data_IF_466851274606
#
_entry.id   IF_466851274606
#
_cell.length_a   1.000
_cell.length_b   1.000
_cell.length_c   1.000
_cell.angle_alpha   90.00
_cell.angle_beta   90.00
_cell.angle_gamma   90.00
#
_symmetry.space_group_name_H-M   'P 1'
#
loop_
_entity.id
_entity.type
_entity.pdbx_description
1 polymer ?
#
# COMPACT_ATOMS: atom_id res chain seq x y z
N UNK A 1 -0.73 -0.31 9.97
CA UNK A 1 -1.01 1.10 10.26
C UNK A 1 -0.06 2.28 9.26
N UNK A 2 0.80 2.57 9.20
CA UNK A 2 2.16 3.00 8.79
C UNK A 2 2.06 3.27 7.32
N UNK A 3 1.56 2.23 6.21
CA UNK A 3 1.46 2.41 5.01
C UNK A 3 0.18 3.12 4.57
N UNK A 4 -1.55 2.81 5.11
CA UNK A 4 -2.31 3.39 5.37
C UNK A 4 -2.31 4.79 5.71
N UNK A 5 -1.30 5.26 6.11
CA UNK A 5 -1.32 6.76 6.71
C UNK A 5 -0.32 7.25 5.84
N UNK A 6 0.78 6.81 5.64
CA UNK A 6 1.27 7.23 4.28
C UNK A 6 0.77 7.74 3.12
N UNK A 7 -0.77 6.61 2.89
CA UNK A 7 -1.48 6.62 1.31
C UNK A 7 -2.00 7.96 1.44
N UNK A 8 -2.77 7.86 2.57
CA UNK A 8 -3.40 9.28 2.80
C UNK A 8 -2.68 10.52 2.81
N UNK A 9 -1.64 10.75 3.70
CA UNK A 9 -0.81 11.84 3.59
C UNK A 9 -0.31 12.04 2.17
N UNK A 10 -0.07 11.28 1.65
CA UNK A 10 0.66 11.48 -0.11
C UNK A 10 -0.82 11.91 -0.56
N UNK A 11 -2.05 11.71 -0.36
CA UNK A 11 -2.99 12.01 -1.21
C UNK A 11 -3.24 13.49 -1.01
N UNK A 12 -3.06 13.48 0.37
CA UNK A 12 -3.30 14.90 1.19
C UNK A 12 -2.40 15.56 0.37
N UNK A 13 -0.85 15.51 0.42
CA UNK A 13 -0.23 16.39 0.05
C UNK A 13 -0.31 16.56 -1.64
N UNK A 14 -0.91 15.65 -2.07
CA UNK A 14 -0.67 16.35 -3.84
C UNK A 14 -2.04 16.26 -4.38
N UNK A 15 -3.10 16.58 -3.52
CA UNK A 15 -4.66 17.04 -3.81
C UNK A 15 -4.31 17.19 -5.21
N UNK A 16 -3.77 18.49 -5.26
CA UNK A 16 -3.57 19.62 -6.70
C UNK A 16 -3.54 18.57 -7.94
N UNK A 17 -3.25 17.43 -7.95
CA UNK A 17 -3.07 16.54 -9.20
C UNK A 17 -3.86 15.88 -9.68
N UNK A 18 -5.14 16.24 -9.70
CA UNK A 18 -6.24 15.74 -9.34
C UNK A 18 -6.85 14.40 -9.40
N UNK A 19 -7.96 13.72 -9.04
CA UNK A 19 -7.81 12.25 -8.64
C UNK A 19 -7.67 11.37 -9.52
N UNK A 20 -7.91 11.65 -10.92
CA UNK A 20 -7.33 10.26 -11.59
C UNK A 20 -5.91 10.10 -11.90
N UNK A 21 -5.44 11.07 -11.38
CA UNK A 21 -3.54 10.46 -11.32
C UNK A 21 -3.13 9.98 -9.67
N UNK A 22 -3.88 10.65 -8.56
CA UNK A 22 -3.55 9.96 -7.63
C UNK A 22 -3.93 8.55 -7.67
N UNK A 23 -5.25 8.04 -7.94
CA UNK A 23 -5.94 6.73 -8.05
C UNK A 23 -4.54 5.96 -8.54
N UNK A 24 -4.16 6.43 -10.50
CA UNK A 24 -3.49 5.81 -10.87
C UNK A 24 -2.42 5.08 -10.20
N UNK A 25 -1.37 6.33 -9.55
CA UNK A 25 -0.37 6.46 -8.78
C UNK A 25 -0.19 5.26 -7.27
N UNK A 26 -1.39 5.41 -6.73
CA UNK A 26 -1.50 5.03 -5.40
C UNK A 26 -2.42 3.63 -5.33
N UNK A 27 -3.02 3.05 -6.86
CA UNK A 27 -3.90 1.90 -7.09
C UNK A 27 -3.26 0.77 -6.14
N UNK A 28 -1.41 0.83 -6.91
CA UNK A 28 -0.90 -0.36 -6.13
C UNK A 28 0.08 -0.18 -5.19
N UNK A 29 -0.05 0.92 -4.38
CA UNK A 29 -0.18 1.09 -2.47
C UNK A 29 -1.58 0.18 -2.15
N UNK A 30 -2.03 0.76 -2.47
CA UNK A 30 -3.75 0.22 -2.29
C UNK A 30 -3.64 -1.57 -2.10
N UNK A 31 -3.58 -2.16 -3.27
CA UNK A 31 -3.65 -2.97 -3.41
C UNK A 31 -2.48 -4.20 -2.62
N UNK A 32 -0.95 -4.25 -2.72
CA UNK A 32 -0.38 -4.68 -1.69
C UNK A 32 -1.00 -4.63 -0.22
N UNK A 33 -1.41 -3.31 0.29
CA UNK A 33 -2.24 -2.81 1.44
C UNK A 33 -3.12 -3.37 2.07
N UNK A 34 -3.77 -4.15 1.18
CA UNK A 34 -5.39 -4.59 0.90
C UNK A 34 -4.87 -6.13 0.64
N UNK A 35 -3.66 -6.74 0.49
CA UNK A 35 -3.03 -8.69 0.69
C UNK A 35 -2.32 -8.13 1.53
N UNK A 36 -1.64 -7.09 2.27
CA UNK A 36 -0.91 -7.54 3.88
C UNK A 36 -2.46 -7.69 4.68
N UNK A 37 -3.02 -7.00 4.58
CA UNK A 37 -4.44 -6.95 5.44
C UNK A 37 -4.83 -8.65 5.30
N UNK A 38 -4.93 -9.12 4.59
CA UNK A 38 -5.73 -10.74 4.51
C UNK A 38 -4.77 -11.00 5.10
N UNK A 39 -4.15 -10.83 4.89
CA UNK A 39 -2.82 -11.88 5.53
C UNK A 39 -2.45 -12.00 7.06
N UNK A 40 -2.78 -10.41 7.40
CA UNK A 40 -2.81 -10.36 8.84
C UNK A 40 -3.64 -10.73 9.39
N UNK A 41 -4.80 -10.52 9.06
CA UNK A 41 -6.30 -11.05 9.03
C UNK A 41 -6.47 -12.86 9.35
N UNK A 42 -5.62 -13.33 8.79
CA UNK A 42 -5.54 -15.09 8.48
C UNK A 42 -4.93 -14.77 9.42
N UNK A 43 -3.66 -14.61 9.44
CA UNK A 43 -2.49 -15.02 11.05
C UNK A 43 -3.06 -14.57 12.30
N UNK A 44 -4.39 -13.96 12.79
CA UNK A 44 -5.37 -13.35 13.40
C UNK A 44 -6.55 -14.26 14.04
N UNK A 45 -7.13 -14.91 13.10
CA UNK A 45 -8.47 -15.37 13.06
C UNK A 45 -8.09 -17.00 12.64
N UNK A 46 -7.21 -17.99 12.81
CA UNK A 46 -6.88 -19.11 12.61
C UNK A 46 -6.45 -19.61 11.65
N UNK A 47 -5.35 -19.16 10.71
CA UNK A 47 -4.65 -19.73 10.30
C UNK A 47 -4.39 -21.02 10.32
N UNK A 48 -4.48 -22.39 9.66
CA UNK A 48 -3.66 -23.08 9.54
C UNK A 48 -2.15 -23.21 9.97
N UNK A 49 -1.72 -24.44 11.55
CA UNK A 49 -0.27 -23.75 12.02
C UNK A 49 1.00 -23.96 11.00
N UNK A 50 0.58 -24.60 10.18
CA UNK A 50 1.96 -24.79 9.46
C UNK A 50 2.36 -23.45 8.46
N UNK A 51 0.80 -23.27 7.88
CA UNK A 51 0.96 -21.99 7.02
C UNK A 51 1.22 -20.30 8.37
N UNK A 52 0.41 -20.77 8.99
CA UNK A 52 0.82 -19.50 10.52
C UNK A 52 2.52 -19.19 10.47
N UNK A 53 3.49 -20.47 10.67
CA UNK A 53 4.49 -20.28 11.14
C UNK A 53 5.66 -20.58 10.05
N UNK A 54 5.05 -21.21 8.30
CA UNK A 54 5.95 -20.93 7.48
C UNK A 54 5.60 -20.42 6.63
N UNK A 55 4.54 -19.71 6.16
CA UNK A 55 3.85 -18.91 4.63
C UNK A 55 3.57 -17.76 5.08
N UNK A 56 2.43 -17.43 5.82
CA UNK A 56 1.70 -16.24 6.17
C UNK A 56 2.91 -15.41 6.44
N UNK A 57 3.95 -15.57 7.33
CA UNK A 57 5.11 -14.47 7.61
C UNK A 57 6.05 -13.47 6.34
N UNK A 58 6.33 -14.46 5.52
CA UNK A 58 6.91 -14.24 4.62
C UNK A 58 5.74 -13.59 3.52
N UNK A 59 4.95 -14.05 3.24
CA UNK A 59 3.67 -13.22 2.51
C UNK A 59 3.46 -11.82 2.89
N UNK A 60 3.78 -11.44 4.05
CA UNK A 60 3.23 -10.14 5.03
C UNK A 60 4.32 -9.80 4.88
N UNK A 61 5.97 -9.65 4.84
CA UNK A 61 6.52 -9.12 5.12
C UNK A 61 6.71 -8.92 3.24
N UNK A 62 6.58 -9.79 2.42
CA UNK A 62 6.57 -9.35 0.83
C UNK A 62 5.51 -7.86 0.49
N UNK A 63 4.40 -8.57 0.84
CA UNK A 63 3.15 -7.68 0.98
C UNK A 63 3.37 -6.02 1.74
N UNK A 64 4.12 -5.94 2.59
CA UNK A 64 4.31 -5.03 2.93
C UNK A 64 5.53 -4.09 2.56
N UNK A 65 6.55 -4.46 1.89
CA UNK A 65 7.49 -4.36 1.44
C UNK A 65 7.26 -4.00 -0.23
N UNK A 66 6.48 -4.66 -0.47
CA UNK A 66 5.37 -4.10 -2.04
C UNK A 66 4.73 -2.84 -2.23
N UNK A 67 4.31 -3.04 -0.48
CA UNK A 67 3.14 -1.57 -0.44
C UNK A 67 4.29 -0.26 -0.24
N UNK A 68 5.36 -0.46 0.50
CA UNK A 68 6.27 0.90 1.09
C UNK A 68 6.66 1.20 -0.33
N UNK A 69 7.28 -0.10 -1.25
CA UNK A 69 7.59 0.88 -2.50
C UNK A 69 7.23 1.31 -3.78
N UNK A 70 5.69 0.51 -3.78
CA UNK A 70 4.73 1.17 -4.55
C UNK A 70 4.38 2.81 -4.24
N UNK A 71 4.34 2.54 -2.79
CA UNK A 71 3.81 4.40 -2.35
C UNK A 71 5.43 5.43 -2.38
N UNK A 72 6.15 4.63 -2.67
CA UNK A 72 7.58 5.81 -2.59
C UNK A 72 7.49 5.93 -4.00
N UNK A 73 7.29 5.25 -4.91
CA UNK A 73 7.29 5.29 -6.44
C UNK A 73 5.92 6.22 -6.96
N UNK A 74 5.03 5.98 -6.30
CA UNK A 74 3.83 7.01 -6.32
C UNK A 74 4.32 8.32 -6.12
N UNK A 75 4.83 8.51 -4.55
CA UNK A 75 5.34 10.24 -4.36
C UNK A 75 6.30 10.33 -5.53
N UNK A 76 7.05 9.70 -6.04
CA UNK A 76 8.31 10.52 -7.49
C UNK A 76 7.61 10.22 -8.59
N UNK A 77 6.26 10.00 -8.97
CA UNK A 77 5.01 10.14 -10.06
C UNK A 77 4.54 11.40 -9.93
N UNK A 78 4.23 11.76 -8.32
CA UNK A 78 2.86 12.57 -8.11
C UNK A 78 4.39 14.40 -7.70
N UNK A 79 5.58 13.79 -7.84
CA UNK A 79 6.37 15.01 -7.56
C UNK A 79 6.19 15.49 -8.91
N UNK A 80 6.18 15.06 -10.23
CA UNK A 80 6.42 15.94 -11.59
C UNK A 80 4.65 16.05 -12.18
N UNK A 81 3.85 16.02 -11.17
CA UNK A 81 2.81 16.18 -11.36
C UNK A 81 2.47 18.32 -11.44
N UNK A 82 1.80 18.74 -12.29
CA UNK A 82 1.63 20.18 -12.31
C UNK A 82 0.07 20.47 -11.56
N UNK A 83 0.11 21.02 -10.99
CA UNK A 83 -1.55 21.30 -10.30
C UNK A 83 -2.42 21.75 -11.52
N UNK A 84 -3.57 21.26 -11.27
CA UNK A 84 -4.54 21.58 -12.78
C UNK A 84 -4.82 22.79 -12.34
N UNK A 85 -4.73 23.94 -13.22
CA UNK A 85 -5.49 24.96 -13.12
C UNK A 85 -6.24 25.26 -13.10
#
# INVERSE_FOLDING_TARGET
>A
RRIRAGIAELRSRRAGCGSAALDRWLSPAQAHLNELQKVEYKLAHGADPVSAEHLLPGLADSAYDLARRALWYADRKLSSCTPAD
#
